data_IF_604176286052
#
_entry.id   IF_604176286052
#
_cell.length_a   1.000
_cell.length_b   1.000
_cell.length_c   1.000
_cell.angle_alpha   90.00
_cell.angle_beta   90.00
_cell.angle_gamma   90.00
#
_symmetry.space_group_name_H-M   'P 1'
#
loop_
_entity.id
_entity.type
_entity.pdbx_description
1 polymer ?
#
# COMPACT_ATOMS: atom_id res chain seq x y z
N UNK A 1 -38.58 -16.93 -26.28
CA UNK A 1 -37.77 -17.76 -26.57
C UNK A 1 -36.70 -16.44 -25.81
N UNK A 2 -36.16 -16.48 -24.77
CA UNK A 2 -35.30 -15.66 -24.07
C UNK A 2 -34.48 -16.11 -23.97
N UNK A 3 -33.15 -16.71 -24.49
CA UNK A 3 -31.81 -16.80 -24.14
C UNK A 3 -31.20 -15.55 -23.59
N UNK A 4 -31.16 -15.35 -22.31
CA UNK A 4 -30.36 -14.67 -21.28
C UNK A 4 -28.78 -14.92 -21.80
N UNK A 5 -28.10 -14.73 -22.80
CA UNK A 5 -26.94 -14.74 -23.00
C UNK A 5 -25.49 -14.36 -21.41
N UNK A 6 -25.03 -15.22 -21.45
CA UNK A 6 -23.74 -15.32 -20.58
C UNK A 6 -23.27 -14.42 -20.62
N UNK A 7 -23.31 -13.94 -19.01
CA UNK A 7 -22.41 -12.73 -18.79
C UNK A 7 -21.16 -12.97 -18.22
N UNK A 8 -19.85 -13.79 -18.90
CA UNK A 8 -18.81 -14.83 -18.30
C UNK A 8 -17.98 -14.06 -17.49
N UNK A 9 -18.11 -13.15 -17.39
CA UNK A 9 -17.06 -12.31 -16.15
C UNK A 9 -18.30 -12.12 -14.69
N UNK A 10 -17.49 -12.95 -13.79
CA UNK A 10 -18.09 -13.05 -12.25
C UNK A 10 -18.00 -11.52 -11.80
N UNK A 11 -19.09 -11.17 -11.52
CA UNK A 11 -19.15 -9.91 -10.79
C UNK A 11 -18.21 -9.99 -9.42
N UNK A 12 -17.96 -10.72 -8.65
CA UNK A 12 -16.87 -10.74 -7.85
C UNK A 12 -15.83 -11.02 -7.95
N UNK A 13 -15.04 -11.18 -9.57
CA UNK A 13 -13.53 -10.86 -10.09
C UNK A 13 -13.69 -9.60 -10.51
N UNK A 14 -14.76 -8.77 -11.26
CA UNK A 14 -14.16 -7.03 -11.62
C UNK A 14 -14.11 -6.37 -10.07
N UNK A 15 -15.23 -6.53 -9.28
CA UNK A 15 -15.13 -5.76 -7.37
C UNK A 15 -13.36 -5.50 -7.07
N UNK A 16 -13.03 -7.43 -7.49
CA UNK A 16 -11.97 -7.62 -6.59
C UNK A 16 -10.68 -7.27 -7.20
N UNK A 17 -10.81 -7.28 -8.88
CA UNK A 17 -9.67 -6.34 -10.18
C UNK A 17 -9.49 -5.08 -9.36
N UNK A 18 -10.27 -4.67 -9.14
CA UNK A 18 -10.76 -2.84 -8.44
C UNK A 18 -10.32 -2.76 -7.26
N UNK A 19 -10.80 -3.36 -6.25
CA UNK A 19 -10.19 -3.56 -5.09
C UNK A 19 -8.27 -3.29 -5.26
N UNK A 20 -8.20 -4.95 -5.56
CA UNK A 20 -6.67 -4.84 -6.08
C UNK A 20 -6.04 -3.20 -6.72
N UNK A 21 -6.45 -3.03 -7.88
CA UNK A 21 -6.06 -1.58 -8.29
C UNK A 21 -6.05 -0.42 -7.44
N UNK A 22 -7.35 -0.19 -6.07
CA UNK A 22 -7.30 0.76 -5.53
C UNK A 22 -5.78 0.43 -4.05
N UNK A 23 -5.61 -0.89 -4.20
CA UNK A 23 -4.81 -1.39 -2.87
C UNK A 23 -3.24 -0.60 -3.66
N UNK A 24 -2.99 -1.39 -4.64
CA UNK A 24 -2.02 -0.98 -5.31
C UNK A 24 -1.93 0.35 -5.87
N UNK A 25 -2.31 1.37 -5.78
CA UNK A 25 -2.55 2.78 -5.98
C UNK A 25 -2.51 3.53 -5.04
N UNK A 26 -3.02 2.95 -4.11
CA UNK A 26 -2.97 3.50 -2.24
C UNK A 26 -1.05 3.46 -1.96
N UNK A 27 -0.73 1.93 -2.24
CA UNK A 27 0.74 1.61 -1.68
C UNK A 27 1.79 2.31 -2.79
N UNK A 28 1.84 3.11 -3.76
CA UNK A 28 2.48 3.54 -5.04
C UNK A 28 2.14 4.99 -3.61
N UNK A 29 0.93 5.66 -3.27
CA UNK A 29 1.22 6.91 -2.69
C UNK A 29 1.85 6.80 -1.35
N UNK A 30 1.97 5.82 -0.82
CA UNK A 30 2.50 5.82 0.55
C UNK A 30 3.96 5.44 0.03
N UNK A 31 4.93 4.87 -1.19
CA UNK A 31 6.03 4.80 -1.02
C UNK A 31 6.51 6.22 -1.23
N UNK A 32 5.73 6.62 -2.61
CA UNK A 32 6.06 7.86 -2.48
C UNK A 32 6.15 8.99 -1.84
N UNK A 33 5.10 8.92 -0.62
CA UNK A 33 5.55 9.46 0.24
C UNK A 33 6.50 9.50 1.71
N UNK A 34 6.99 7.97 1.74
CA UNK A 34 8.24 7.68 2.32
C UNK A 34 9.25 8.01 1.48
N UNK A 35 9.44 7.96 0.25
CA UNK A 35 11.14 9.00 -0.67
C UNK A 35 10.91 10.22 -0.58
N UNK A 36 9.88 10.75 -0.41
CA UNK A 36 9.61 12.18 -0.20
C UNK A 36 10.43 12.52 1.50
N UNK A 37 9.91 12.08 2.17
CA UNK A 37 10.41 11.93 3.47
C UNK A 37 11.99 12.20 4.03
N UNK A 38 12.39 10.61 2.73
CA UNK A 38 13.72 10.33 3.00
C UNK A 38 14.66 11.50 2.21
N UNK A 39 13.95 12.25 1.34
CA UNK A 39 14.57 13.22 0.59
C UNK A 39 14.47 14.75 1.82
N UNK A 40 13.73 14.79 2.48
CA UNK A 40 13.84 15.23 3.40
C UNK A 40 14.74 15.76 4.33
N UNK A 41 14.47 14.08 4.60
CA UNK A 41 16.11 13.62 5.64
C UNK A 41 17.23 14.11 5.42
N UNK A 42 17.80 13.78 4.07
CA UNK A 42 18.55 13.80 3.60
C UNK A 42 19.01 15.64 3.49
N UNK A 43 18.54 16.41 2.71
CA UNK A 43 18.33 17.76 2.69
C UNK A 43 18.29 18.60 4.28
N UNK A 44 17.92 17.99 5.19
CA UNK A 44 18.14 18.40 7.03
C UNK A 44 19.27 18.53 7.34
N UNK A 45 19.73 16.58 6.86
CA UNK A 45 21.43 16.33 7.67
C UNK A 45 22.27 17.38 6.62
N UNK A 46 22.11 17.57 4.99
CA UNK A 46 23.08 18.72 4.63
C UNK A 46 22.95 19.65 4.98
N UNK A 47 21.66 20.14 5.28
CA UNK A 47 21.84 21.76 5.97
C UNK A 47 22.70 21.88 7.41
N UNK A 48 22.28 20.86 8.07
CA UNK A 48 22.82 20.76 9.52
C UNK A 48 24.40 20.98 9.01
N UNK A 49 25.07 19.84 8.65
CA UNK A 49 26.48 19.51 8.19
C UNK A 49 26.91 20.40 7.37
N UNK A 50 26.22 21.50 6.49
CA UNK A 50 26.73 22.70 6.21
C UNK A 50 26.90 23.90 6.81
N UNK A 51 26.15 24.52 7.76
CA UNK A 51 26.62 25.21 8.21
C UNK A 51 26.18 24.87 9.94
N UNK A 52 27.36 24.31 10.19
CA UNK A 52 27.86 24.28 11.84
C UNK A 52 28.56 25.17 11.97
N UNK A 53 28.02 25.95 13.10
CA UNK A 53 28.96 27.46 13.81
C UNK A 53 28.15 28.27 13.33
N UNK A 54 27.67 28.45 11.84
CA UNK A 54 27.15 29.72 11.47
C UNK A 54 25.71 29.97 11.33
N UNK A 55 24.66 28.71 11.69
CA UNK A 55 23.17 28.60 12.05
C UNK A 55 22.86 29.42 13.09
N UNK A 56 21.61 30.09 13.21
CA UNK A 56 20.77 30.70 14.36
C UNK A 56 20.65 29.42 14.47
N UNK A 57 20.42 29.63 16.62
CA UNK A 57 20.37 28.16 17.03
C UNK A 57 17.89 27.87 17.11
N UNK A 58 17.62 29.11 16.59
CA UNK A 58 16.10 28.61 15.55
C UNK A 58 15.93 27.77 14.98
N UNK A 59 17.08 28.22 13.86
CA UNK A 59 17.10 27.31 12.61
C UNK A 59 17.49 26.13 13.05
N UNK A 60 18.09 25.59 13.60
CA UNK A 60 18.96 24.36 14.49
C UNK A 60 17.75 23.61 15.01
N UNK A 61 17.06 24.31 15.68
CA UNK A 61 15.70 23.53 16.20
C UNK A 61 14.86 23.31 15.19
N UNK A 62 14.60 24.13 14.50
CA UNK A 62 13.77 23.90 13.25
C UNK A 62 13.80 23.09 12.16
N UNK A 63 15.41 22.73 11.91
CA UNK A 63 15.89 21.64 11.16
C UNK A 63 15.97 20.50 11.60
N UNK A 64 16.24 20.37 12.71
CA UNK A 64 16.37 19.15 13.76
C UNK A 64 14.05 18.46 13.95
N UNK A 65 13.62 19.50 14.20
CA UNK A 65 12.61 19.11 14.11
C UNK A 65 11.32 18.64 12.60
N UNK A 66 12.11 19.10 12.05
CA UNK A 66 11.98 18.56 10.59
C UNK A 66 11.96 17.23 9.99
N UNK A 67 13.65 16.79 10.34
CA UNK A 67 14.34 15.55 10.22
C UNK A 67 13.08 14.60 10.99
N UNK A 68 13.28 15.33 12.45
CA UNK A 68 12.48 14.17 13.52
C UNK A 68 10.55 13.94 13.06
N UNK A 69 10.24 15.05 12.35
CA UNK A 69 8.74 14.58 11.92
C UNK A 69 8.84 13.76 10.03
N UNK A 70 9.73 14.08 10.09
CA UNK A 70 9.86 12.74 8.43
C UNK A 70 10.24 11.68 9.04
N UNK A 71 10.90 11.18 10.23
CA UNK A 71 11.21 9.68 10.66
C UNK A 71 10.39 9.35 11.30
N UNK A 72 9.42 10.25 11.52
CA UNK A 72 8.08 9.45 12.60
C UNK A 72 7.10 9.51 11.71
N UNK A 73 6.97 10.03 10.41
CA UNK A 73 5.81 10.22 9.85
C UNK A 73 6.64 8.57 8.36
N UNK A 74 7.68 8.10 8.40
CA UNK A 74 8.08 7.17 7.75
C UNK A 74 7.72 5.89 8.47
N UNK A 75 7.51 6.02 10.03
CA UNK A 75 7.04 4.73 10.85
C UNK A 75 5.85 4.68 10.13
N UNK A 76 5.41 5.60 10.15
CA UNK A 76 3.24 5.55 10.40
C UNK A 76 3.24 4.71 8.59
N UNK A 77 4.19 5.46 7.82
CA UNK A 77 3.76 4.69 6.37
C UNK A 77 4.47 3.52 6.39
N UNK A 78 5.43 3.33 6.89
CA UNK A 78 5.69 1.68 7.31
C UNK A 78 4.28 1.06 7.90
N UNK A 79 4.13 1.37 8.83
CA UNK A 79 2.62 0.86 9.25
C UNK A 79 1.80 0.62 8.83
N UNK A 80 1.08 1.52 7.68
CA UNK A 80 0.35 1.45 6.78
C UNK A 80 0.81 0.13 5.56
N UNK A 81 1.82 0.45 5.12
CA UNK A 81 2.45 -0.60 4.06
C UNK A 81 2.12 -2.41 5.01
N UNK A 82 2.44 -2.60 5.95
CA UNK A 82 2.70 -3.68 6.93
C UNK A 82 1.02 -4.19 6.48
N UNK A 83 0.37 -2.96 7.53
CA UNK A 83 -1.28 -3.29 6.86
C UNK A 83 -2.21 -3.41 5.67
N UNK A 84 -1.49 -3.11 4.97
CA UNK A 84 -1.96 -3.35 3.47
C UNK A 84 -1.44 -4.57 2.82
N UNK A 85 -0.32 -4.75 2.98
CA UNK A 85 0.33 -6.11 3.06
C UNK A 85 -0.62 -7.68 3.48
N UNK A 86 -0.74 -7.04 4.85
CA UNK A 86 -1.70 -8.35 5.76
C UNK A 86 -3.27 -8.22 5.04
N UNK A 87 -3.61 -7.44 5.21
CA UNK A 87 -5.18 -6.97 4.24
C UNK A 87 -5.33 -7.98 3.08
N UNK A 88 -4.07 -7.83 1.95
CA UNK A 88 -4.45 -8.29 1.01
C UNK A 88 -3.82 -10.06 0.58
N UNK A 89 -3.50 -10.48 1.81
CA UNK A 89 -2.89 -11.76 1.76
C UNK A 89 -4.16 -12.75 2.83
N UNK A 90 -4.85 -11.78 3.34
CA UNK A 90 -5.97 -12.17 4.04
C UNK A 90 -7.13 -12.56 3.26
N UNK A 91 -7.13 -11.36 2.11
CA UNK A 91 -8.48 -11.63 1.12
C UNK A 91 -8.42 -12.74 -0.11
N UNK A 92 -6.84 -12.74 0.10
CA UNK A 92 -6.37 -14.27 -1.22
C UNK A 92 -6.89 -14.87 -0.85
N UNK A 93 -6.31 -15.16 0.90
CA UNK A 93 -6.36 -16.67 1.48
C UNK A 93 -7.76 -16.98 1.72
N UNK A 94 -8.93 -15.86 2.52
CA UNK A 94 -9.95 -16.22 2.14
C UNK A 94 -10.71 -16.50 0.83
N UNK A 95 -10.51 -16.38 -0.19
CA UNK A 95 -10.77 -16.57 -1.62
C UNK A 95 -10.44 -17.71 -2.34
N UNK A 96 -9.09 -17.79 -2.05
CA UNK A 96 -8.57 -19.67 -2.23
C UNK A 96 -9.15 -20.68 -1.03
N UNK A 97 -9.77 -20.26 0.09
CA UNK A 97 -10.70 -21.10 0.61
C UNK A 97 -12.06 -21.30 0.15
N UNK A 98 -12.75 -19.85 0.20
CA UNK A 98 -14.32 -20.02 -0.50
C UNK A 98 -14.16 -20.78 -1.98
N UNK A 99 -12.77 -20.41 -3.02
CA UNK A 99 -13.06 -20.99 -4.53
C UNK A 99 -13.14 -22.87 -4.27
N UNK A 100 -12.23 -23.04 -3.05
CA UNK A 100 -12.12 -24.34 -2.80
C UNK A 100 -13.01 -24.58 -2.31
N UNK A 101 -13.84 -24.17 -1.48
CA UNK A 101 -15.14 -24.98 -0.78
C UNK A 101 -16.62 -24.87 -1.63
N UNK A 102 -16.59 -24.03 -2.50
CA UNK A 102 -17.35 -23.91 -3.69
C UNK A 102 -17.44 -25.34 -5.02
N UNK A 103 -15.90 -25.60 -4.76
CA UNK A 103 -15.39 -27.02 -5.75
C UNK A 103 -15.98 -27.98 -5.15
N UNK A 104 -15.51 -27.97 -4.15
CA UNK A 104 -16.35 -28.80 -2.81
C UNK A 104 -17.88 -29.17 -3.44
N UNK A 105 -18.72 -28.32 -2.72
CA UNK A 105 -20.15 -27.98 -2.68
C UNK A 105 -20.70 -28.51 -3.91
N UNK A 106 -19.85 -27.92 -4.90
CA UNK A 106 -20.96 -27.99 -6.67
C UNK A 106 -20.43 -29.11 -7.46
N UNK A 107 -18.86 -29.55 -7.21
CA UNK A 107 -18.24 -30.63 -7.80
C UNK A 107 -18.21 -30.05 -9.13
N UNK A 108 -18.10 -29.00 -9.38
CA UNK A 108 -17.65 -28.46 -10.75
C UNK A 108 -16.10 -28.65 -10.70
N UNK A 109 -15.40 -29.25 -11.28
CA UNK A 109 -13.95 -29.17 -11.15
C UNK A 109 -13.66 -28.66 -12.98
N UNK A 110 -13.32 -27.71 -12.74
CA UNK A 110 -12.97 -27.09 -14.15
C UNK A 110 -12.57 -27.92 -15.34
N UNK A 111 -13.30 -27.79 -16.53
CA UNK A 111 -12.52 -29.06 -17.34
C UNK A 111 -11.92 -28.18 -18.41
N UNK A 112 -11.22 -26.88 -18.35
CA UNK A 112 -10.73 -26.76 -19.10
C UNK A 112 -9.43 -25.87 -18.36
N UNK A 113 -8.76 -26.94 -17.92
CA UNK A 113 -7.15 -26.79 -17.78
C UNK A 113 -6.96 -25.54 -16.38
#
# INVERSE_FOLDING_TARGET
MEILMSGSGSPFSMDMAVQAAQTASFQGLVDSAQANNKQMMAVADSAQGANRGQMSASFQTWIADVHQTAVTNNQVLDSIREALQFGIGSTDAQEASAAGDFQQITGVVNPFH
#
